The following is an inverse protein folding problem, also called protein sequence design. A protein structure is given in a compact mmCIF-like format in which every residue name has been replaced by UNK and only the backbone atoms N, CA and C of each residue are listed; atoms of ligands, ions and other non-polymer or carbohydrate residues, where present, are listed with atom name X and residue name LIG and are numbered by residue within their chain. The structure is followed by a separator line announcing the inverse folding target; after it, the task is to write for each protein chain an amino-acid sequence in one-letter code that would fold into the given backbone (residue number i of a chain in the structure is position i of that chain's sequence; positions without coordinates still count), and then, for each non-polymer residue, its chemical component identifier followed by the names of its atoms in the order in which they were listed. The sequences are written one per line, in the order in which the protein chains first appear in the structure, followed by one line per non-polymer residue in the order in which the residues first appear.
data_IF_527873765255
#
_entry.id   IF_527873765255
#
_cell.length_a   1.000
_cell.length_b   1.000
_cell.length_c   1.000
_cell.angle_alpha   90.00
_cell.angle_beta   90.00
_cell.angle_gamma   90.00
#
_symmetry.space_group_name_H-M   'P 1'
#
loop_
_entity.id
_entity.type
_entity.pdbx_description
1 polymer ?
#
# COMPACT_ATOMS: atom_id res chain seq x y z
N UNK A 1 20.22 -2.95 19.56
CA UNK A 1 19.07 -2.90 19.04
C UNK A 1 18.99 -3.05 17.80
N UNK A 2 19.07 -3.56 16.63
CA UNK A 2 20.09 -3.63 15.36
C UNK A 2 18.71 -3.37 14.32
N UNK A 3 17.63 -2.31 14.20
CA UNK A 3 16.50 -2.42 13.21
C UNK A 3 17.50 -2.52 12.20
N UNK A 4 17.27 -3.40 11.34
CA UNK A 4 17.66 -3.31 9.89
C UNK A 4 16.81 -2.18 9.40
N UNK A 5 17.80 -1.47 8.84
CA UNK A 5 16.99 0.05 8.14
C UNK A 5 16.04 -0.77 6.58
N UNK A 6 16.10 -2.03 6.34
CA UNK A 6 15.37 -2.35 5.49
C UNK A 6 14.00 -2.92 5.89
N UNK A 7 13.61 -2.75 7.19
CA UNK A 7 12.45 -2.91 8.22
C UNK A 7 11.52 -1.54 8.30
N UNK A 8 12.06 -0.38 7.84
CA UNK A 8 11.22 0.50 7.57
C UNK A 8 10.66 0.85 6.48
N UNK A 9 9.15 1.86 6.82
CA UNK A 9 8.54 2.21 5.58
C UNK A 9 8.60 2.66 4.71
N UNK A 10 9.76 3.92 4.48
CA UNK A 10 10.79 3.98 3.61
C UNK A 10 11.75 3.27 2.84
N UNK A 11 11.85 2.19 3.06
CA UNK A 11 12.79 1.25 1.98
C UNK A 11 11.27 0.78 1.66
N UNK A 12 10.65 0.26 1.95
CA UNK A 12 9.69 -0.26 1.48
C UNK A 12 9.18 0.59 0.30
N UNK A 13 8.82 1.79 0.18
CA UNK A 13 8.27 2.85 -0.72
C UNK A 13 9.27 3.02 -1.62
N UNK A 14 10.64 2.39 -1.25
CA UNK A 14 11.91 2.77 -2.04
C UNK A 14 11.84 1.80 -3.37
N UNK A 15 11.68 0.21 -2.74
CA UNK A 15 11.78 -0.41 -3.36
C UNK A 15 10.13 -1.27 -4.52
N UNK A 16 9.06 -0.89 -3.93
CA UNK A 16 8.12 -0.56 -4.49
C UNK A 16 8.31 0.89 -5.63
N UNK A 17 9.21 2.14 -5.79
CA UNK A 17 9.21 3.02 -6.54
C UNK A 17 10.09 2.27 -8.11
N UNK A 18 11.17 1.43 -7.32
CA UNK A 18 12.41 0.82 -8.42
C UNK A 18 11.97 -0.50 -9.07
N UNK A 19 10.56 -1.32 -8.76
CA UNK A 19 9.75 -1.98 -9.21
C UNK A 19 8.87 -1.54 -10.00
N UNK A 20 8.02 -0.57 -10.10
CA UNK A 20 6.97 0.43 -10.57
C UNK A 20 7.64 0.61 -12.31
N UNK A 21 9.15 1.72 -11.63
CA UNK A 21 9.92 2.16 -12.74
C UNK A 21 9.28 3.19 -13.03
N UNK A 22 8.20 4.14 -12.19
CA UNK A 22 7.72 5.45 -12.88
C UNK A 22 8.67 6.45 -12.19
N UNK A 23 8.19 7.82 -12.94
CA UNK A 23 9.39 8.70 -12.30
C UNK A 23 8.50 9.45 -11.41
N UNK A 24 8.66 9.26 -10.29
CA UNK A 24 8.54 10.10 -8.85
C UNK A 24 9.61 9.58 -7.68
N UNK A 25 9.83 10.66 -7.03
CA UNK A 25 10.31 10.66 -5.50
C UNK A 25 9.95 9.86 -4.75
N UNK A 26 10.35 8.26 -3.97
CA UNK A 26 9.62 7.24 -3.72
C UNK A 26 8.72 7.91 -2.50
N UNK A 27 9.15 9.42 -1.86
CA UNK A 27 8.20 9.95 -0.54
C UNK A 27 6.97 10.29 -1.52
N UNK A 28 6.99 10.81 -2.40
CA UNK A 28 5.62 10.97 -2.97
C UNK A 28 4.29 10.04 -3.03
N UNK A 29 4.48 8.72 -2.96
CA UNK A 29 3.81 7.20 -2.66
C UNK A 29 3.55 7.40 -0.95
N UNK A 30 2.25 7.38 -1.58
CA UNK A 30 1.31 7.04 -0.05
C UNK A 30 0.97 5.62 -0.11
N UNK A 31 0.84 5.00 1.10
CA UNK A 31 1.06 3.52 1.45
C UNK A 31 0.05 3.69 2.30
N UNK A 32 -1.10 2.46 2.14
CA UNK A 32 -1.85 2.07 3.65
C UNK A 32 -1.56 0.75 3.81
N UNK A 33 -2.30 0.60 4.98
CA UNK A 33 -2.28 -1.04 4.85
C UNK A 33 -3.54 -1.43 4.69
N UNK A 34 -3.64 -2.92 3.77
CA UNK A 34 -5.01 -3.22 2.99
C UNK A 34 -5.74 -3.94 4.04
N UNK A 35 -6.25 -3.15 5.18
CA UNK A 35 -6.90 -3.77 6.14
C UNK A 35 -8.33 -2.88 5.83
N UNK A 36 -9.52 -3.35 6.05
CA UNK A 36 -10.70 -2.90 6.54
C UNK A 36 -10.65 -2.66 8.34
N UNK A 37 -11.29 -1.82 8.42
CA UNK A 37 -12.06 -1.08 9.65
C UNK A 37 -10.43 -1.93 10.94
N UNK A 38 -8.94 -1.87 10.04
CA UNK A 38 -8.46 -2.48 10.55
C UNK A 38 -8.64 -3.90 11.65
N UNK A 39 -9.61 -4.28 11.18
CA UNK A 39 -9.74 -5.72 11.39
C UNK A 39 -9.45 -6.74 10.62
N UNK A 40 -9.97 -6.62 9.28
CA UNK A 40 -9.77 -7.98 8.11
C UNK A 40 -9.10 -7.35 6.83
N UNK A 41 -8.47 -8.46 6.42
CA UNK A 41 -7.52 -7.92 5.50
C UNK A 41 -8.35 -7.73 4.07
N UNK A 42 -7.88 -6.79 3.37
CA UNK A 42 -8.69 -7.11 1.97
C UNK A 42 -8.06 -8.07 1.55
N UNK A 43 -9.26 -9.13 0.82
CA UNK A 43 -8.79 -10.55 0.13
C UNK A 43 -9.22 -10.33 -1.13
N UNK A 44 -8.87 -10.96 -1.96
CA UNK A 44 -8.94 -10.83 -3.85
C UNK A 44 -10.17 -10.96 -4.15
N UNK A 45 -11.10 -11.21 -3.17
CA UNK A 45 -12.67 -11.55 -3.78
C UNK A 45 -13.13 -10.05 -3.21
N UNK A 46 -12.72 -9.38 -2.24
CA UNK A 46 -13.67 -8.67 -1.64
C UNK A 46 -13.99 -6.99 -3.39
N UNK A 47 -15.19 -7.10 -3.47
CA UNK A 47 -15.48 -6.03 -4.69
C UNK A 47 -14.68 -5.26 -4.60
N UNK A 48 -14.72 -4.31 -3.67
CA UNK A 48 -13.42 -2.91 -3.48
C UNK A 48 -11.90 -3.60 -4.32
N UNK A 49 -11.67 -4.41 -4.00
CA UNK A 49 -10.06 -4.83 -4.93
C UNK A 49 -10.66 -5.37 -5.90
N UNK A 50 -11.82 -5.96 -6.74
CA UNK A 50 -11.72 -6.12 -7.61
C UNK A 50 -12.10 -4.32 -8.69
N UNK A 51 -12.43 -3.71 -8.09
CA UNK A 51 -12.62 -2.04 -8.52
C UNK A 51 -11.24 -1.55 -8.92
N UNK A 52 -10.73 -1.85 -7.60
CA UNK A 52 -9.63 -1.10 -7.02
C UNK A 52 -8.17 -1.64 -8.68
N UNK A 53 -8.50 -3.18 -9.10
CA UNK A 53 -7.89 -3.31 -9.94
C UNK A 53 -8.36 -2.68 -11.43
N UNK A 54 -9.73 -2.57 -11.56
CA UNK A 54 -10.16 -1.60 -12.78
C UNK A 54 -9.63 -0.31 -12.93
N UNK A 55 -9.32 0.02 -11.81
CA UNK A 55 -8.70 1.37 -11.28
C UNK A 55 -9.57 2.34 -10.43
N UNK A 56 -10.89 1.91 -10.36
CA UNK A 56 -11.83 2.70 -9.23
C UNK A 56 -11.87 2.17 -7.87
N UNK A 57 -11.54 3.67 -7.29
CA UNK A 57 -11.82 3.70 -5.73
C UNK A 57 -13.09 3.46 -5.20
N UNK A 58 -13.28 2.06 -4.47
CA UNK A 58 -14.93 2.03 -4.48
C UNK A 58 -14.51 2.85 -2.37
N UNK A 59 -16.07 3.18 -2.09
CA UNK A 59 -16.17 4.01 -1.05
C UNK A 59 -15.75 3.04 0.33
N UNK A 60 -15.78 1.78 0.14
CA UNK A 60 -14.89 1.16 1.18
C UNK A 60 -12.98 1.30 0.94
N UNK A 61 -12.84 1.38 -0.07
CA UNK A 61 -11.05 1.43 -0.12
C UNK A 61 -10.50 3.13 0.63
N UNK A 62 -11.62 3.62 0.33
CA UNK A 62 -11.33 5.20 0.54
C UNK A 62 -11.44 5.46 1.95
N UNK A 63 -12.49 4.54 2.59
CA UNK A 63 -12.09 5.03 4.47
C UNK A 63 -10.68 3.80 4.78
N UNK A 64 -9.83 3.11 4.17
CA UNK A 64 -8.94 2.92 4.27
C UNK A 64 -8.02 4.01 4.14
N UNK A 65 -8.01 4.77 2.97
CA UNK A 65 -7.16 5.91 2.54
C UNK A 65 -7.23 7.03 2.73
N UNK A 66 -6.97 6.92 4.48
CA UNK A 66 -7.01 8.52 5.60
C UNK A 66 -5.51 8.61 5.69
N UNK A 67 -5.34 10.10 5.58
CA UNK A 67 -4.24 10.74 6.53
C UNK A 67 -3.89 9.94 7.39
N UNK A 68 -4.61 10.08 8.57
CA UNK A 68 -4.25 9.49 9.71
C UNK A 68 -3.84 7.68 9.79
N UNK A 69 -4.36 7.22 8.68
CA UNK A 69 -3.65 5.59 8.09
C UNK A 69 -3.03 5.36 7.94
N UNK A 70 -2.27 6.74 7.06
CA UNK A 70 -1.04 6.89 5.85
C UNK A 70 0.18 6.17 6.90
N UNK A 71 1.35 5.27 6.19
CA UNK A 71 2.13 4.80 6.25
C UNK A 71 3.24 5.74 6.20
N UNK A 72 3.84 6.36 7.52
CA UNK A 72 4.87 7.24 7.31
C UNK A 72 6.15 6.56 7.18
N UNK A 73 7.04 7.64 6.68
CA UNK A 73 8.67 7.03 6.01
C UNK A 73 9.31 6.20 7.17
N UNK A 74 8.86 7.25 8.56
CA UNK A 74 10.05 6.86 9.79
C UNK A 74 8.84 6.04 10.69
N UNK A 75 7.92 5.03 9.96
CA UNK A 75 7.16 3.99 11.10
C UNK A 75 8.49 3.16 10.42
N UNK A 76 8.39 1.91 11.64
CA UNK A 76 8.89 0.11 11.26
C UNK A 76 7.67 -0.27 10.75
N UNK A 77 7.79 -1.16 10.04
CA UNK A 77 7.06 -1.94 9.04
C UNK A 77 6.20 -3.29 10.36
N UNK A 78 7.22 -3.44 11.43
CA UNK A 78 6.86 -4.17 12.94
C UNK A 78 5.43 -3.42 13.24
N UNK A 79 5.04 -2.29 13.38
CA UNK A 79 3.86 -1.77 13.89
C UNK A 79 2.54 -1.95 13.49
N UNK A 80 3.25 -2.37 11.56
CA UNK A 80 1.51 -2.25 11.00
C UNK A 80 1.25 -4.07 11.58
N UNK A 81 1.88 -4.84 12.18
CA UNK A 81 1.40 -6.52 12.24
C UNK A 81 1.61 -7.02 11.35
N UNK A 82 1.83 -7.34 9.83
CA UNK A 82 1.39 -7.83 8.54
C UNK A 82 1.57 -8.94 9.43
N UNK A 83 2.24 -9.64 10.12
CA UNK A 83 2.29 -11.20 10.34
C UNK A 83 1.61 -11.72 11.52
N UNK A 84 0.90 -11.06 12.51
CA UNK A 84 0.19 -11.13 13.61
C UNK A 84 -1.41 -11.99 13.81
N UNK A 85 -1.74 -12.29 12.56
CA UNK A 85 -3.55 -13.04 12.21
C UNK A 85 -3.63 -14.04 11.52
N UNK A 86 -3.54 -15.12 12.23
CA UNK A 86 -4.59 -16.64 11.98
C UNK A 86 -5.92 -15.92 10.57
N UNK A 87 -5.72 -16.31 9.28
CA UNK A 87 -6.24 -15.74 8.32
C UNK A 87 -5.40 -14.53 7.50
N UNK A 88 -4.30 -14.00 7.73
CA UNK A 88 -3.30 -13.21 7.43
C UNK A 88 -2.71 -13.49 5.67
N UNK A 89 -1.90 -12.57 5.34
CA UNK A 89 -1.40 -12.91 4.09
C UNK A 89 -0.28 -14.59 5.00
N UNK A 90 0.54 -15.14 3.77
CA UNK A 90 1.36 -16.09 4.16
C UNK A 90 2.35 -15.64 4.90
N UNK A 91 3.12 -16.07 5.89
CA UNK A 91 4.06 -15.44 6.82
C UNK A 91 5.09 -14.27 6.60
N UNK A 92 5.08 -13.82 5.04
CA UNK A 92 6.35 -12.83 4.47
C UNK A 92 6.00 -11.91 4.04
N UNK A 93 4.42 -11.58 3.82
CA UNK A 93 3.51 -10.98 2.31
C UNK A 93 3.65 -9.54 3.72
N UNK A 94 3.73 -8.37 2.46
CA UNK A 94 3.00 -7.20 2.76
C UNK A 94 2.09 -7.28 2.29
N UNK A 95 0.78 -6.56 2.51
CA UNK A 95 -1.09 -6.50 1.83
C UNK A 95 -0.79 -5.03 1.99
N UNK A 96 -0.47 -4.30 1.01
CA UNK A 96 -0.45 -2.59 0.95
C UNK A 96 -1.42 -1.81 -0.07
N UNK A 97 -2.22 -1.04 0.17
CA UNK A 97 -2.91 -0.19 -0.96
C UNK A 97 -1.23 0.66 -1.57
N UNK A 98 -1.19 1.02 -2.98
CA UNK A 98 -0.11 1.55 -3.21
C UNK A 98 -1.25 3.22 -4.06
N UNK A 99 -0.92 4.41 -3.20
CA UNK A 99 -1.44 5.41 -3.88
C UNK A 99 -0.50 6.35 -4.78
N UNK A 100 -0.06 6.30 -6.55
CA UNK A 100 0.60 6.81 -7.26
C UNK A 100 0.24 8.37 -6.70
N UNK A 101 1.26 9.18 -7.32
CA UNK A 101 1.31 11.00 -7.68
C UNK A 101 0.23 11.08 -8.38
N UNK A 102 -0.75 12.14 -8.65
CA UNK A 102 -1.62 12.57 -9.89
C UNK A 102 -1.34 12.48 -11.10
N UNK A 103 0.36 13.38 -11.54
CA UNK A 103 0.88 13.13 -12.43
C UNK A 103 1.28 11.60 -12.62
N UNK A 104 1.39 11.07 -12.59
CA UNK A 104 1.92 9.52 -12.77
C UNK A 104 0.62 8.24 -12.58
N UNK A 105 -0.71 8.67 -11.83
CA UNK A 105 -2.11 8.30 -12.32
C UNK A 105 -2.41 8.53 -13.84
N UNK A 106 -1.94 10.00 -14.40
CA UNK A 106 -2.06 10.43 -15.62
C UNK A 106 -1.66 9.84 -16.53
N UNK A 107 -0.13 9.42 -16.46
CA UNK A 107 0.38 9.10 -17.20
C UNK A 107 0.49 7.45 -17.49
N UNK A 108 -0.10 7.00 -16.06
CA UNK A 108 -0.61 5.63 -16.04
C UNK A 108 -1.78 5.13 -17.12
N UNK A 109 -2.68 6.11 -16.93
CA UNK A 109 -4.46 6.44 -17.77
C UNK A 109 -3.72 6.09 -19.45
N UNK A 110 -2.90 7.26 -19.51
CA UNK A 110 -2.62 7.24 -21.27
C UNK A 110 -1.77 6.06 -21.69
N UNK A 111 -1.10 5.11 -21.00
CA UNK A 111 -0.33 4.16 -21.59
C UNK A 111 -1.14 3.11 -21.57
N UNK A 112 -2.58 3.13 -20.92
CA UNK A 112 -3.79 1.71 -21.22
C UNK A 112 -4.43 2.26 -22.11
N UNK A 113 -4.97 3.30 -22.68
CA UNK A 113 -5.39 3.44 -24.27
C UNK A 113 -4.65 3.44 -25.39
#
# INVERSE_FOLDING_TARGET
MNIDERDSVMYLKQAIKESIGFPFHWCELKLYVAKVNNAHWLRSDNPGVSKLKAGEISREIKQVMTDVAEMKGEHELSEFHFTQVEAGPSGRQLHVIVDLPAYSKAIARYART
#
